data_IF_715606983119
#
_entry.id   IF_715606983119
#
_cell.length_a   1.000
_cell.length_b   1.000
_cell.length_c   1.000
_cell.angle_alpha   90.00
_cell.angle_beta   90.00
_cell.angle_gamma   90.00
#
_symmetry.space_group_name_H-M   'P 1'
#
loop_
_entity.id
_entity.type
_entity.pdbx_description
1 polymer ?
#
# COMPACT_ATOMS: atom_id res chain seq x y z
N UNK A 1 18.19 0.16 15.65
CA UNK A 1 19.66 -0.52 15.14
C UNK A 1 20.53 0.44 13.86
N UNK A 2 19.78 -0.85 12.80
CA UNK A 2 19.84 -0.42 11.28
C UNK A 2 19.77 1.07 11.15
N UNK A 3 18.36 1.60 11.21
CA UNK A 3 17.25 2.46 10.81
C UNK A 3 18.77 3.58 11.39
N UNK A 4 19.39 3.77 12.57
CA UNK A 4 19.71 4.73 13.00
C UNK A 4 21.12 4.96 11.97
N UNK A 5 21.75 3.47 11.76
CA UNK A 5 22.86 3.83 10.76
C UNK A 5 22.91 4.17 9.34
N UNK A 6 21.56 4.05 8.93
CA UNK A 6 21.06 4.64 7.35
C UNK A 6 20.93 5.84 7.58
N UNK A 7 20.39 6.54 8.94
CA UNK A 7 20.27 7.91 9.04
C UNK A 7 21.40 8.65 9.03
N UNK A 8 22.24 8.25 9.83
CA UNK A 8 23.98 8.52 10.03
C UNK A 8 24.48 8.44 8.21
N UNK A 9 24.27 7.48 7.91
CA UNK A 9 24.75 7.90 6.51
C UNK A 9 24.79 8.73 5.58
N UNK A 10 23.27 8.71 5.43
CA UNK A 10 22.77 10.15 4.57
C UNK A 10 22.99 11.36 5.07
N UNK A 11 22.85 11.17 6.53
CA UNK A 11 23.15 12.73 7.21
C UNK A 11 24.88 13.25 6.76
N UNK A 12 25.70 11.98 7.18
CA UNK A 12 27.31 12.27 6.94
C UNK A 12 27.41 12.29 5.11
N UNK A 13 26.21 12.40 4.29
CA UNK A 13 26.56 12.23 2.80
C UNK A 13 25.30 12.29 2.22
N UNK A 14 24.52 13.84 1.91
CA UNK A 14 23.69 14.59 1.52
C UNK A 14 23.38 14.53 -0.03
N UNK A 15 24.68 13.42 -0.52
CA UNK A 15 24.29 13.31 -2.13
C UNK A 15 23.98 11.84 -1.79
N UNK A 16 24.01 10.83 -1.27
CA UNK A 16 23.55 9.45 -1.16
C UNK A 16 22.39 9.50 -1.80
N UNK A 17 21.90 9.03 -2.68
CA UNK A 17 20.78 8.44 -3.20
C UNK A 17 19.90 7.98 -1.90
N UNK A 18 18.62 8.00 -1.34
CA UNK A 18 18.16 8.01 -0.35
C UNK A 18 16.73 9.01 -0.65
N UNK A 19 16.00 8.91 -1.33
CA UNK A 19 15.25 10.32 -1.78
C UNK A 19 14.01 9.89 -0.52
N UNK A 20 13.27 9.10 -0.09
CA UNK A 20 13.17 8.83 1.15
C UNK A 20 13.42 9.75 2.41
N UNK A 21 14.77 9.09 2.76
CA UNK A 21 15.30 9.74 4.03
C UNK A 21 15.78 10.89 4.15
N UNK A 22 15.84 10.95 3.03
CA UNK A 22 16.59 12.77 2.68
C UNK A 22 14.82 14.00 2.15
N UNK A 23 13.96 12.89 2.19
CA UNK A 23 12.58 13.62 2.31
C UNK A 23 12.11 13.96 3.82
N UNK A 24 12.49 12.75 4.81
CA UNK A 24 12.32 13.01 6.23
C UNK A 24 13.23 14.09 6.95
N UNK A 25 14.38 13.62 6.53
CA UNK A 25 15.73 14.52 7.16
C UNK A 25 14.96 16.42 6.80
N UNK A 26 14.48 16.39 5.45
CA UNK A 26 13.84 17.58 5.60
C UNK A 26 12.56 18.11 5.74
N UNK A 27 11.78 17.37 5.94
CA UNK A 27 10.58 17.44 6.40
C UNK A 27 10.58 18.61 7.87
N UNK A 28 9.59 19.39 7.71
CA UNK A 28 9.43 19.87 8.71
C UNK A 28 7.68 20.23 8.89
N UNK A 29 7.13 19.95 10.14
CA UNK A 29 5.98 19.95 10.62
C UNK A 29 5.21 21.92 10.43
N UNK A 30 4.37 22.36 9.16
CA UNK A 30 4.00 23.52 9.17
C UNK A 30 3.20 24.22 9.72
N UNK A 31 2.96 23.19 10.95
CA UNK A 31 1.85 23.96 12.17
C UNK A 31 3.22 23.85 13.41
N UNK A 32 4.25 23.38 13.92
CA UNK A 32 4.80 23.82 14.46
C UNK A 32 6.47 24.10 14.16
N UNK A 33 6.25 24.21 12.79
CA UNK A 33 7.64 24.63 12.47
C UNK A 33 9.33 23.78 12.57
N UNK A 34 9.00 22.46 13.46
CA UNK A 34 10.15 21.72 14.26
C UNK A 34 9.66 20.42 13.11
N UNK A 35 11.45 20.26 12.87
CA UNK A 35 11.69 19.11 12.13
C UNK A 35 11.53 17.60 13.02
N UNK A 36 10.86 16.85 12.19
CA UNK A 36 11.62 15.24 12.76
C UNK A 36 12.16 14.91 13.70
N UNK A 37 12.85 14.45 14.55
CA UNK A 37 13.52 14.01 15.40
C UNK A 37 14.03 12.94 14.54
N UNK A 38 15.12 12.51 14.96
CA UNK A 38 15.95 11.35 14.58
C UNK A 38 15.57 10.10 14.86
N UNK A 39 14.80 9.81 16.33
CA UNK A 39 13.87 8.96 16.50
C UNK A 39 12.60 8.59 16.11
N UNK A 40 12.28 9.77 15.71
CA UNK A 40 10.30 9.30 14.60
C UNK A 40 11.45 9.08 13.20
N UNK A 41 11.95 9.93 12.59
CA UNK A 41 12.43 9.44 11.43
C UNK A 41 12.60 7.65 11.66
N UNK A 42 13.76 7.74 12.34
CA UNK A 42 13.92 5.84 12.71
C UNK A 42 12.70 5.14 12.44
N UNK A 43 11.71 5.82 13.64
CA UNK A 43 10.48 5.07 13.70
C UNK A 43 9.68 4.61 12.53
N UNK A 44 9.35 5.78 11.26
CA UNK A 44 9.03 5.95 10.11
C UNK A 44 9.70 5.65 8.95
N UNK A 45 10.81 4.68 8.94
CA UNK A 45 11.69 4.17 8.37
C UNK A 45 11.20 3.10 8.35
N UNK A 46 11.27 2.14 9.93
CA UNK A 46 10.98 1.20 10.46
C UNK A 46 9.44 0.61 9.58
N UNK A 47 8.28 1.43 9.96
CA UNK A 47 6.86 1.60 9.45
C UNK A 47 6.97 0.91 7.60
N UNK A 48 7.88 1.97 6.99
CA UNK A 48 7.78 1.89 5.62
C UNK A 48 8.34 0.66 5.03
N UNK A 49 9.80 -0.21 6.02
CA UNK A 49 10.33 -0.76 5.41
C UNK A 49 9.17 -2.39 5.91
N UNK A 50 8.35 -2.65 6.89
CA UNK A 50 7.47 -3.23 7.37
C UNK A 50 6.25 -3.54 6.41
N UNK A 51 5.71 -2.64 6.44
CA UNK A 51 4.11 -1.90 6.51
C UNK A 51 4.23 -2.29 4.86
N UNK A 52 5.28 -1.42 4.22
CA UNK A 52 5.06 -1.61 2.84
C UNK A 52 5.97 -2.65 1.74
N UNK A 53 7.12 -3.66 2.43
CA UNK A 53 7.35 -5.00 2.12
C UNK A 53 6.36 -6.27 2.03
N UNK A 54 6.01 -6.22 2.98
CA UNK A 54 5.14 -7.32 3.45
C UNK A 54 3.65 -7.27 2.51
N UNK A 55 3.06 -6.21 2.66
CA UNK A 55 1.64 -6.34 1.91
C UNK A 55 2.04 -6.03 0.67
N UNK A 56 2.86 -5.61 -0.22
CA UNK A 56 3.63 -5.42 -1.60
C UNK A 56 3.45 -6.89 -1.82
N UNK A 57 4.82 -7.32 -1.72
CA UNK A 57 4.78 -8.88 -1.68
C UNK A 57 3.53 -9.59 -1.69
N UNK A 58 3.11 -9.87 -0.60
CA UNK A 58 1.32 -10.77 -0.76
C UNK A 58 0.87 -10.01 -1.76
N UNK A 59 0.62 -8.96 -1.72
CA UNK A 59 0.07 -8.76 -3.29
C UNK A 59 0.30 -9.11 -4.86
N UNK A 60 2.09 -8.86 -4.94
CA UNK A 60 2.39 -9.31 -6.06
C UNK A 60 2.26 -11.03 -6.36
N UNK A 61 2.56 -11.55 -4.87
CA UNK A 61 2.51 -13.52 -4.94
C UNK A 61 0.85 -13.58 -5.43
N UNK A 62 -0.23 -13.22 -5.21
CA UNK A 62 -1.50 -13.89 -5.39
C UNK A 62 -1.48 -13.34 -6.70
N UNK A 63 -0.93 -11.25 -7.02
CA UNK A 63 -1.72 -11.61 -8.55
C UNK A 63 -1.04 -12.67 -9.55
N UNK A 64 0.87 -12.81 -9.32
CA UNK A 64 1.37 -13.90 -9.93
C UNK A 64 0.77 -15.37 -9.80
N UNK A 65 0.14 -15.52 -8.96
CA UNK A 65 -0.78 -16.82 -8.81
C UNK A 65 -1.71 -16.56 -9.53
N UNK A 66 -2.91 -15.91 -9.79
CA UNK A 66 -4.14 -15.99 -10.11
C UNK A 66 -3.51 -16.13 -11.72
N UNK A 67 -2.92 -15.31 -12.34
CA UNK A 67 -2.10 -15.52 -13.81
C UNK A 67 -2.15 -16.83 -13.96
N UNK A 68 -1.05 -17.25 -12.86
CA UNK A 68 -0.76 -18.33 -13.27
C UNK A 68 -2.23 -19.92 -13.52
N UNK A 69 -2.59 -19.21 -13.06
CA UNK A 69 -4.22 -20.31 -13.37
C UNK A 69 -4.83 -19.67 -14.65
N UNK A 70 -4.96 -18.45 -14.64
CA UNK A 70 -5.85 -18.08 -15.90
C UNK A 70 -4.43 -17.39 -17.51
N UNK A 71 -4.16 -18.44 -18.41
CA UNK A 71 -3.47 -18.21 -19.25
C UNK A 71 -4.15 -17.01 -19.85
N UNK A 72 -4.53 -16.88 -20.15
CA UNK A 72 -5.33 -15.72 -21.30
C UNK A 72 -5.49 -14.39 -20.62
N UNK A 73 -5.42 -14.30 -19.47
CA UNK A 73 -5.12 -13.44 -18.62
C UNK A 73 -3.68 -12.69 -18.48
N UNK A 74 -3.18 -13.52 -18.69
CA UNK A 74 -1.63 -13.54 -18.82
C UNK A 74 -0.96 -13.15 -20.50
N UNK A 75 -1.38 -14.06 -21.10
CA UNK A 75 -1.06 -13.50 -22.32
C UNK A 75 -1.56 -11.84 -22.46
N UNK A 76 -2.90 -11.78 -22.01
CA UNK A 76 -3.30 -10.23 -22.32
C UNK A 76 -2.45 -9.15 -21.15
N UNK A 77 -1.90 -9.46 -20.22
CA UNK A 77 -0.59 -8.41 -19.62
C UNK A 77 0.81 -8.30 -20.05
N UNK A 78 0.79 -9.94 -20.77
CA UNK A 78 2.12 -9.28 -21.33
C UNK A 78 2.65 -9.09 -22.96
N UNK A 79 0.91 -9.05 -23.76
CA UNK A 79 0.86 -8.26 -24.58
C UNK A 79 0.67 -6.86 -24.97
N UNK A 80 -0.03 -6.41 -23.73
CA UNK A 80 -0.01 -5.04 -22.98
C UNK A 80 1.68 -4.12 -22.72
N UNK A 81 2.10 -4.82 -21.86
CA UNK A 81 3.80 -4.65 -21.54
C UNK A 81 4.23 -4.47 -23.00
N UNK A 82 3.99 -5.63 -23.79
CA UNK A 82 4.91 -5.38 -25.17
C UNK A 82 4.37 -4.36 -26.12
N UNK A 83 3.26 -3.87 -26.08
CA UNK A 83 2.86 -2.63 -26.93
C UNK A 83 3.84 -1.39 -26.03
N UNK A 84 4.46 -1.61 -25.34
CA UNK A 84 5.81 -0.14 -24.72
C UNK A 84 6.86 -0.10 -25.30
N UNK A 85 7.23 -1.36 -26.14
CA UNK A 85 8.76 -1.67 -26.50
C UNK A 85 9.82 -2.30 -25.60
N UNK A 86 10.66 -2.77 -26.57
CA UNK A 86 11.75 -2.94 -25.83
C UNK A 86 13.07 -2.21 -25.50
N UNK A 87 12.39 -1.70 -24.46
CA UNK A 87 13.43 -0.19 -23.95
C UNK A 87 12.92 -0.61 -22.16
N UNK A 88 14.01 0.17 -21.74
CA UNK A 88 13.67 0.14 -20.11
C UNK A 88 12.50 0.79 -19.62
N UNK A 89 12.03 0.67 -18.64
CA UNK A 89 10.71 0.96 -18.69
C UNK A 89 10.89 2.17 -17.48
N UNK A 90 9.75 3.13 -17.59
CA UNK A 90 10.47 4.32 -16.56
C UNK A 90 8.72 4.49 -16.25
N UNK A 91 8.80 5.46 -14.98
CA UNK A 91 7.55 5.41 -14.55
C UNK A 91 6.19 6.12 -15.25
N UNK A 92 6.77 7.25 -16.40
CA UNK A 92 5.84 6.94 -17.06
C UNK A 92 4.99 6.19 -17.73
N UNK A 93 5.63 5.27 -18.31
CA UNK A 93 4.58 4.13 -18.77
C UNK A 93 3.76 3.25 -18.12
N UNK A 94 4.09 3.50 -16.52
CA UNK A 94 2.64 2.57 -15.92
C UNK A 94 0.86 3.13 -16.15
N UNK A 95 0.89 4.72 -16.42
CA UNK A 95 -0.06 4.98 -17.07
C UNK A 95 -1.30 4.24 -17.97
N UNK A 96 0.30 3.69 -18.96
CA UNK A 96 -0.32 2.70 -20.01
C UNK A 96 -0.79 1.42 -19.73
N UNK A 97 -0.37 0.94 -18.73
CA UNK A 97 -0.29 -0.36 -17.81
C UNK A 97 -2.09 -0.50 -17.26
N UNK A 98 -2.70 -0.36 -18.13
CA UNK A 98 -4.32 -0.25 -18.05
C UNK A 98 -4.94 -1.97 -17.33
N UNK A 99 -5.00 -2.89 -17.97
CA UNK A 99 -4.83 -3.93 -17.52
C UNK A 99 -4.60 -4.98 -16.38
N UNK A 100 -2.90 -4.47 -16.40
CA UNK A 100 -2.20 -4.78 -15.25
C UNK A 100 -2.52 -4.47 -13.75
N UNK A 101 -3.21 -2.72 -13.74
CA UNK A 101 -3.95 -2.16 -13.07
C UNK A 101 -4.78 -3.24 -12.43
N UNK A 102 -5.69 -3.25 -13.60
CA UNK A 102 -7.04 -4.44 -13.35
C UNK A 102 -6.22 -5.05 -12.43
N UNK A 103 -5.49 -6.10 -12.79
CA UNK A 103 -4.88 -7.52 -12.53
C UNK A 103 -4.87 -7.34 -10.87
N UNK A 104 -4.00 -6.17 -10.57
CA UNK A 104 -3.32 -6.05 -9.14
C UNK A 104 -4.80 -5.33 -8.12
N UNK A 105 -5.39 -4.52 -8.75
CA UNK A 105 -6.63 -3.98 -8.07
C UNK A 105 -7.69 -5.90 -8.01
N UNK A 106 -8.08 -6.23 -9.40
CA UNK A 106 -8.56 -7.82 -8.94
C UNK A 106 -8.00 -8.49 -7.81
N UNK A 107 -7.08 -8.51 -8.09
CA UNK A 107 -6.13 -9.54 -6.61
C UNK A 107 -5.60 -8.56 -5.61
N UNK A 108 -5.92 -7.22 -5.20
CA UNK A 108 -6.18 -7.05 -3.92
C UNK A 108 -8.11 -6.87 -3.38
N UNK A 109 -8.98 -7.34 -4.77
CA UNK A 109 -10.56 -7.67 -4.24
C UNK A 109 -10.18 -8.75 -3.73
N UNK A 110 -9.94 -9.90 -4.20
CA UNK A 110 -9.85 -11.48 -3.98
C UNK A 110 -8.75 -11.53 -2.71
N UNK A 111 -7.71 -10.84 -2.61
CA UNK A 111 -6.70 -11.69 -1.52
C UNK A 111 -6.20 -9.94 -0.96
N UNK A 112 -6.55 -9.35 -0.14
CA UNK A 112 -6.54 -8.08 0.67
C UNK A 112 -5.33 -8.72 1.71
N UNK A 113 -3.98 -7.89 1.49
CA UNK A 113 -3.06 -8.41 2.35
C UNK A 113 -3.33 -8.06 3.65
N UNK A 114 -4.01 -6.52 3.58
CA UNK A 114 -4.73 -5.61 5.10
C UNK A 114 -6.03 -6.03 5.21
N UNK A 115 -6.58 -7.39 5.00
CA UNK A 115 -7.86 -8.04 5.62
C UNK A 115 -9.26 -7.44 6.10
N UNK A 116 -8.69 -6.15 6.89
CA UNK A 116 -9.48 -6.03 8.00
C UNK A 116 -8.50 -4.67 8.84
N UNK A 117 -9.34 -3.79 9.15
CA UNK A 117 -8.96 -2.27 9.92
C UNK A 117 -10.17 -1.79 11.07
N UNK A 118 -9.30 -1.68 12.20
CA UNK A 118 -10.18 -1.22 12.85
C UNK A 118 -10.40 0.13 13.35
N UNK A 119 -11.23 0.85 14.26
CA UNK A 119 -11.29 2.31 14.97
C UNK A 119 -12.26 2.16 15.87
N UNK A 120 -11.05 3.27 16.66
CA UNK A 120 -12.15 3.20 18.61
C UNK A 120 -12.98 4.35 18.25
N UNK A 121 -14.13 4.01 18.46
CA UNK A 121 -15.20 4.98 18.44
C UNK A 121 -15.11 6.27 19.76
N UNK A 122 -15.07 7.37 19.09
CA UNK A 122 -14.98 8.22 20.04
C UNK A 122 -15.75 8.80 21.23
N UNK A 123 -16.84 9.34 20.26
CA UNK A 123 -18.28 9.48 21.07
C UNK A 123 -19.35 8.34 20.59
N UNK A 124 -20.61 8.27 21.20
CA UNK A 124 -21.64 7.54 20.64
C UNK A 124 -22.03 7.74 19.44
N UNK A 125 -22.19 6.69 18.79
CA UNK A 125 -22.85 7.11 17.54
C UNK A 125 -23.84 6.11 17.05
N UNK A 126 -24.76 6.48 15.95
CA UNK A 126 -25.47 5.31 15.51
C UNK A 126 -25.50 5.46 14.09
N UNK A 127 -24.95 3.73 13.97
CA UNK A 127 -24.87 3.34 12.24
C UNK A 127 -25.94 2.25 12.15
N UNK A 128 -26.68 2.66 11.26
CA UNK A 128 -27.79 1.67 10.31
C UNK A 128 -28.74 1.06 11.87
N UNK A 129 -29.18 2.40 12.63
CA UNK A 129 -30.39 2.11 13.96
C UNK A 129 -29.16 1.58 15.02
N UNK A 130 -28.37 1.34 14.86
CA UNK A 130 -27.46 0.81 15.88
C UNK A 130 -26.91 1.73 17.15
N UNK A 131 -27.09 1.67 17.98
CA UNK A 131 -26.19 2.03 18.92
C UNK A 131 -24.78 1.76 19.40
N UNK A 132 -23.49 2.66 18.87
CA UNK A 132 -22.56 2.13 19.53
C UNK A 132 -22.14 2.97 20.56
N UNK A 133 -21.12 2.56 21.99
CA UNK A 133 -20.82 3.47 22.83
C UNK A 133 -19.10 3.94 22.16
N UNK A 134 -19.10 5.32 22.97
CA UNK A 134 -17.61 5.33 22.65
C UNK A 134 -16.66 4.45 23.72
N UNK A 135 -15.43 4.28 23.44
CA UNK A 135 -14.72 3.02 23.93
C UNK A 135 -14.74 2.32 23.03
N UNK A 136 -15.82 1.60 22.09
CA UNK A 136 -15.80 0.60 21.43
C UNK A 136 -15.22 0.37 20.19
N UNK A 137 -14.84 -0.56 20.04
CA UNK A 137 -13.54 -1.09 18.51
C UNK A 137 -14.84 -1.66 17.73
N UNK A 138 -14.98 -0.54 16.03
CA UNK A 138 -15.51 -1.21 15.54
C UNK A 138 -14.35 -1.20 14.11
N UNK A 139 -14.58 -2.64 13.52
CA UNK A 139 -14.05 -3.07 12.51
C UNK A 139 -14.68 -3.00 11.24
N UNK A 140 -14.12 -2.88 10.09
CA UNK A 140 -14.14 -2.80 8.49
C UNK A 140 -13.97 -4.31 8.61
N UNK A 141 -14.47 -5.18 7.81
CA UNK A 141 -14.18 -6.55 7.09
C UNK A 141 -13.97 -5.89 5.87
N UNK A 142 -12.68 -5.74 5.22
CA UNK A 142 -12.09 -5.49 3.68
C UNK A 142 -12.59 -7.02 2.83
N UNK A 143 -12.06 -7.48 3.66
CA UNK A 143 -12.18 -8.87 2.70
C UNK A 143 -13.40 -9.39 2.45
N UNK A 144 -14.58 -8.97 3.21
CA UNK A 144 -15.67 -9.29 3.03
C UNK A 144 -16.56 -8.24 2.57
N UNK A 145 -16.52 -6.92 2.46
CA UNK A 145 -17.27 -5.98 1.52
C UNK A 145 -16.52 -6.67 0.37
N UNK A 146 -15.32 -6.57 -0.12
CA UNK A 146 -15.10 -6.55 -1.55
C UNK A 146 -15.38 -8.10 -2.07
N UNK A 147 -16.48 -9.22 -1.40
CA UNK A 147 -16.90 -10.48 -1.68
C UNK A 147 -18.26 -9.96 -1.20
N UNK A 148 -19.11 -8.73 -1.08
CA UNK A 148 -20.58 -8.64 -0.81
C UNK A 148 -21.27 -8.45 -2.18
N UNK A 149 -22.21 -9.41 -2.53
CA UNK A 149 -22.91 -9.71 -3.13
C UNK A 149 -24.24 -8.60 -3.92
N UNK A 150 -24.12 -7.39 -3.09
CA UNK A 150 -24.64 -6.60 -3.22
C UNK A 150 -23.97 -5.58 -4.02
N UNK A 151 -22.71 -5.35 -3.97
CA UNK A 151 -21.67 -4.55 -4.66
C UNK A 151 -20.85 -5.23 -5.68
N UNK A 152 -21.05 -6.71 -5.93
CA UNK A 152 -19.61 -7.46 -6.88
C UNK A 152 -21.17 -8.19 -7.66
N UNK A 153 -21.34 -8.66 -8.59
CA UNK A 153 -22.15 -9.70 -9.66
C UNK A 153 -21.74 -10.76 -9.52
N UNK A 154 -20.32 -10.73 -9.89
CA UNK A 154 -19.23 -11.84 -9.47
C UNK A 154 -18.02 -12.40 -8.22
N UNK A 155 -18.81 -12.06 -6.70
CA UNK A 155 -17.94 -12.15 -5.79
C UNK A 155 -16.66 -12.68 -5.75
N UNK A 156 -16.86 -14.12 -6.11
CA UNK A 156 -15.84 -15.12 -6.01
C UNK A 156 -15.63 -15.34 -7.86
#
# INVERSE_FOLDING_TARGET
QATMEILRACRADPTRDAPLVQALIAATDPDTGRPLSDEDICGELLIFMLSGHDTTATMLTYALWELGLHPDMQDRVAAEVAEIGDRELTPGDVARLTYTAQVINESLRLCPPAAGVGRVVLNDIAVDGYRVEAGSIVAVAINALHRDPALWDRPL
#
